data_IF_658621042352
#
_entry.id   IF_658621042352
#
_cell.length_a   1.000
_cell.length_b   1.000
_cell.length_c   1.000
_cell.angle_alpha   90.00
_cell.angle_beta   90.00
_cell.angle_gamma   90.00
#
_symmetry.space_group_name_H-M   'P 1'
#
loop_
_entity.id
_entity.type
_entity.pdbx_description
1 polymer ?
#
# COMPACT_ATOMS: atom_id res chain seq x y z
N UNK A 1 1.82 -6.96 -31.14
CA UNK A 1 3.25 -7.06 -30.60
C UNK A 1 3.85 -8.09 -31.34
N UNK A 2 5.34 -7.54 -31.15
CA UNK A 2 6.16 -8.92 -31.68
C UNK A 2 6.05 -9.57 -30.59
N UNK A 3 5.58 -10.50 -30.47
CA UNK A 3 5.31 -11.40 -29.01
C UNK A 3 6.28 -11.95 -28.53
N UNK A 4 6.80 -11.69 -29.83
CA UNK A 4 9.27 -12.30 -29.04
C UNK A 4 9.45 -11.84 -28.19
N UNK A 5 9.40 -10.32 -27.93
CA UNK A 5 10.24 -9.55 -26.82
C UNK A 5 9.23 -9.85 -25.48
N UNK A 6 7.86 -10.24 -25.85
CA UNK A 6 7.13 -10.07 -24.38
C UNK A 6 7.42 -11.57 -23.87
N UNK A 7 7.37 -12.24 -24.62
CA UNK A 7 7.42 -13.71 -24.73
C UNK A 7 8.51 -14.14 -23.87
N UNK A 8 10.11 -13.50 -24.24
CA UNK A 8 11.16 -13.60 -23.98
C UNK A 8 10.91 -12.74 -21.91
N UNK A 9 10.79 -11.46 -22.56
CA UNK A 9 10.79 -11.30 -20.75
C UNK A 9 9.74 -12.28 -19.59
N UNK A 10 9.34 -12.32 -19.97
CA UNK A 10 7.91 -13.46 -19.79
C UNK A 10 8.73 -14.38 -18.68
N UNK A 11 10.10 -14.83 -19.76
CA UNK A 11 10.53 -16.33 -19.45
C UNK A 11 11.98 -15.80 -18.20
N UNK A 12 12.26 -14.50 -18.27
CA UNK A 12 13.08 -14.33 -17.45
C UNK A 12 12.76 -13.63 -16.10
N UNK A 13 11.40 -13.35 -16.31
CA UNK A 13 11.11 -13.23 -15.64
C UNK A 13 10.29 -14.07 -14.71
N UNK A 14 9.77 -15.16 -15.18
CA UNK A 14 9.76 -16.11 -14.41
C UNK A 14 10.52 -16.95 -14.01
N UNK A 15 11.78 -16.99 -14.17
CA UNK A 15 13.19 -17.23 -13.51
C UNK A 15 13.60 -16.66 -12.38
N UNK A 16 13.00 -15.32 -12.62
CA UNK A 16 13.58 -14.28 -11.40
C UNK A 16 12.96 -14.55 -10.26
N UNK A 17 11.02 -15.30 -10.76
CA UNK A 17 10.57 -15.36 -9.74
C UNK A 17 10.65 -16.71 -8.72
N UNK A 18 11.19 -17.64 -9.83
CA UNK A 18 11.96 -19.00 -8.70
C UNK A 18 12.73 -18.58 -8.16
N UNK A 19 14.06 -17.84 -8.32
CA UNK A 19 14.63 -17.46 -7.52
C UNK A 19 14.07 -16.75 -5.92
N UNK A 20 13.34 -15.79 -6.29
CA UNK A 20 12.60 -15.66 -4.80
C UNK A 20 11.90 -16.15 -4.25
N UNK A 21 10.93 -17.22 -4.81
CA UNK A 21 10.25 -18.22 -4.27
C UNK A 21 11.23 -19.14 -3.25
N UNK A 22 12.33 -18.86 -3.93
CA UNK A 22 13.61 -19.89 -3.19
C UNK A 22 14.08 -19.58 -2.03
N UNK A 23 14.20 -18.16 -2.43
CA UNK A 23 15.13 -17.51 -1.51
C UNK A 23 14.17 -17.04 0.05
N UNK A 24 13.04 -17.18 -0.07
CA UNK A 24 11.60 -17.00 0.78
C UNK A 24 11.79 -18.65 1.87
N UNK A 25 12.38 -19.17 1.25
CA UNK A 25 12.91 -20.37 2.29
C UNK A 25 13.90 -20.03 3.07
N UNK A 26 13.40 -20.46 4.66
CA UNK A 26 14.83 -19.99 5.73
C UNK A 26 15.99 -21.00 5.69
N UNK A 27 16.13 -21.63 4.88
CA UNK A 27 17.91 -22.31 4.61
C UNK A 27 18.48 -22.08 2.82
N UNK A 28 17.73 -21.00 2.61
CA UNK A 28 17.92 -20.56 1.09
C UNK A 28 19.32 -19.55 1.15
N UNK A 29 20.11 -20.33 0.59
CA UNK A 29 21.75 -19.67 0.24
C UNK A 29 21.62 -19.29 -1.07
N UNK A 30 21.45 -17.91 -1.21
CA UNK A 30 21.73 -17.29 -2.57
C UNK A 30 22.92 -17.70 -3.26
N UNK A 31 22.16 -17.74 -4.83
CA UNK A 31 22.90 -18.71 -5.95
C UNK A 31 23.68 -17.49 -6.52
N UNK A 32 24.92 -16.83 -6.66
CA UNK A 32 25.52 -15.87 -7.09
C UNK A 32 25.49 -16.02 -8.61
N UNK A 33 26.12 -16.86 -8.89
CA UNK A 33 25.88 -17.43 -10.42
C UNK A 33 24.82 -17.47 -11.16
N UNK A 34 23.76 -18.31 -10.60
CA UNK A 34 22.23 -17.69 -10.95
C UNK A 34 21.85 -15.74 -11.24
N UNK A 35 22.30 -15.54 -10.24
CA UNK A 35 22.23 -14.40 -9.82
C UNK A 35 22.79 -13.43 -10.96
N UNK A 36 24.08 -13.74 -11.19
CA UNK A 36 24.57 -12.67 -12.51
C UNK A 36 24.16 -13.42 -13.87
N UNK A 37 24.15 -14.53 -14.19
CA UNK A 37 22.99 -14.90 -15.49
C UNK A 37 21.99 -14.14 -15.33
N UNK A 38 21.14 -14.18 -14.49
CA UNK A 38 19.62 -12.89 -14.42
C UNK A 38 19.99 -11.74 -15.34
N UNK A 39 20.86 -11.26 -14.47
CA UNK A 39 21.37 -9.63 -14.76
C UNK A 39 22.08 -9.42 -16.22
N UNK A 40 22.36 -10.62 -16.51
CA UNK A 40 22.62 -10.79 -18.13
C UNK A 40 21.66 -11.07 -19.36
N UNK A 41 20.66 -11.42 -18.56
CA UNK A 41 19.12 -11.82 -19.23
C UNK A 41 18.72 -10.56 -19.57
N UNK A 42 18.52 -10.00 -18.09
CA UNK A 42 17.73 -9.04 -18.28
C UNK A 42 18.58 -7.39 -18.72
N UNK A 43 19.75 -7.59 -18.94
CA UNK A 43 20.66 -6.61 -20.03
C UNK A 43 20.72 -7.11 -21.17
N UNK A 44 20.48 -7.91 -21.45
CA UNK A 44 20.14 -8.63 -23.23
C UNK A 44 18.69 -8.55 -23.69
N UNK A 45 17.69 -7.90 -22.61
CA UNK A 45 16.03 -7.72 -23.34
C UNK A 45 16.14 -5.83 -23.38
N UNK A 46 17.24 -5.15 -22.52
CA UNK A 46 17.18 -3.74 -22.85
C UNK A 46 17.58 -3.37 -24.41
N UNK A 47 18.44 -3.85 -25.21
CA UNK A 47 18.33 -3.16 -26.21
C UNK A 47 17.10 -3.65 -27.27
N UNK A 48 16.72 -4.76 -26.75
CA UNK A 48 15.32 -5.04 -27.86
C UNK A 48 14.19 -4.01 -27.55
N UNK A 49 14.08 -3.75 -26.84
CA UNK A 49 12.76 -2.84 -26.32
C UNK A 49 12.59 -1.62 -27.39
N UNK A 50 11.88 -1.42 -28.20
CA UNK A 50 11.21 -0.11 -28.44
C UNK A 50 11.22 1.08 -28.61
N UNK A 51 12.30 1.74 -28.77
CA UNK A 51 12.45 3.04 -28.07
C UNK A 51 11.42 4.18 -28.49
N UNK A 52 10.79 4.03 -29.58
CA UNK A 52 9.93 4.37 -30.59
C UNK A 52 8.47 4.56 -30.47
N UNK A 53 8.00 3.45 -29.18
CA UNK A 53 6.74 3.22 -29.22
C UNK A 53 5.71 4.01 -28.53
N UNK A 54 4.63 4.30 -29.54
CA UNK A 54 3.81 5.12 -29.10
C UNK A 54 2.88 5.19 -27.76
N UNK A 55 2.92 6.54 -27.12
CA UNK A 55 3.06 6.91 -25.67
C UNK A 55 1.65 6.29 -25.21
N UNK A 56 0.57 6.06 -26.23
CA UNK A 56 -0.72 6.40 -25.97
C UNK A 56 -1.56 5.12 -26.03
N UNK A 57 -0.47 4.11 -26.19
CA UNK A 57 -1.18 2.95 -26.57
C UNK A 57 -0.96 1.91 -25.53
N UNK A 58 -1.70 1.03 -25.28
CA UNK A 58 -1.42 -0.27 -24.36
C UNK A 58 -0.08 -1.14 -24.71
N UNK A 59 0.08 -1.00 -25.70
CA UNK A 59 1.81 -1.55 -26.17
C UNK A 59 2.52 -0.79 -25.78
N UNK A 60 2.76 0.03 -26.17
CA UNK A 60 3.70 1.50 -25.77
C UNK A 60 4.06 1.64 -24.30
N UNK A 61 2.75 1.72 -23.44
CA UNK A 61 2.77 1.51 -22.02
C UNK A 61 3.42 0.47 -21.39
N UNK A 62 2.89 -0.69 -21.65
CA UNK A 62 3.69 -1.91 -21.41
C UNK A 62 4.94 -1.99 -21.92
N UNK A 63 5.66 -2.20 -22.97
CA UNK A 63 6.94 -1.15 -23.12
C UNK A 63 7.82 -1.06 -22.36
N UNK A 64 7.31 0.59 -21.98
CA UNK A 64 8.37 1.07 -21.32
C UNK A 64 8.19 0.92 -19.85
N UNK A 65 7.06 0.56 -19.55
CA UNK A 65 7.05 -0.70 -18.18
C UNK A 65 8.03 -1.64 -17.89
N UNK A 66 8.47 -2.26 -19.03
CA UNK A 66 9.47 -3.49 -19.20
C UNK A 66 10.57 -2.89 -18.85
N UNK A 67 11.05 -1.71 -19.82
CA UNK A 67 12.42 -0.88 -19.51
C UNK A 67 12.59 -0.57 -18.32
N UNK A 68 11.89 0.18 -17.50
CA UNK A 68 11.62 0.32 -15.73
C UNK A 68 11.82 -0.65 -15.02
N UNK A 69 10.64 -1.41 -15.24
CA UNK A 69 11.52 -3.25 -14.56
C UNK A 69 12.29 -3.57 -14.69
N UNK A 70 12.82 -3.98 -16.08
CA UNK A 70 14.38 -4.43 -16.34
C UNK A 70 15.74 -3.50 -15.76
N UNK A 71 15.21 -2.51 -16.10
CA UNK A 71 16.55 -1.46 -15.05
C UNK A 71 16.29 -1.50 -13.81
N UNK A 72 15.14 -1.79 -12.86
CA UNK A 72 15.47 -1.54 -11.49
C UNK A 72 15.64 -3.07 -11.21
N UNK A 73 15.43 -3.98 -11.72
CA UNK A 73 16.00 -5.37 -11.38
C UNK A 73 17.63 -5.68 -11.64
N UNK A 74 18.31 -4.91 -12.75
CA UNK A 74 19.06 -5.02 -12.81
C UNK A 74 20.18 -4.18 -11.44
N UNK A 75 19.82 -2.93 -11.32
CA UNK A 75 20.38 -2.47 -10.31
C UNK A 75 20.08 -2.98 -8.55
N UNK A 76 19.20 -3.76 -8.46
CA UNK A 76 19.27 -4.78 -7.15
C UNK A 76 19.40 -5.46 -7.39
N UNK A 77 19.38 -6.34 -8.65
CA UNK A 77 20.35 -7.64 -8.67
C UNK A 77 22.30 -7.02 -8.26
N UNK A 78 22.34 -6.29 -9.16
CA UNK A 78 23.79 -5.93 -8.75
C UNK A 78 24.17 -5.32 -7.85
N UNK A 79 23.14 -4.19 -6.30
CA UNK A 79 23.57 -4.02 -5.55
C UNK A 79 23.69 -5.17 -4.52
N UNK A 80 22.74 -6.34 -4.89
CA UNK A 80 22.62 -7.51 -3.80
C UNK A 80 24.07 -8.49 -4.31
N UNK A 81 24.41 -8.18 -5.19
CA UNK A 81 26.01 -9.00 -5.33
C UNK A 81 27.29 -8.27 -5.17
N UNK A 82 27.36 -6.75 -4.83
CA UNK A 82 28.20 -6.18 -4.09
C UNK A 82 27.98 -5.73 -2.54
N UNK A 83 29.15 -5.60 -2.08
CA UNK A 83 29.33 -4.97 -0.34
C UNK A 83 29.23 -3.48 -0.53
N UNK A 84 29.01 -2.79 -1.88
CA UNK A 84 28.92 -1.56 -1.70
C UNK A 84 27.60 -1.29 -0.82
N UNK A 85 27.41 -0.01 -0.04
CA UNK A 85 26.69 0.92 -0.18
C UNK A 85 26.31 1.99 -0.94
N UNK A 86 25.08 1.69 -1.50
CA UNK A 86 24.30 2.28 -2.66
C UNK A 86 23.62 3.76 -1.83
N UNK A 87 23.75 4.89 -3.07
CA UNK A 87 24.10 6.40 -2.69
C UNK A 87 22.28 6.66 -2.11
N UNK A 88 21.61 7.07 -1.00
CA UNK A 88 20.57 7.87 -0.77
C UNK A 88 19.95 8.29 -2.35
N UNK A 89 20.76 9.07 -2.81
CA UNK A 89 20.23 9.58 -4.70
C UNK A 89 20.15 9.05 -4.95
N UNK A 90 20.99 7.65 -5.58
CA UNK A 90 20.63 6.61 -6.23
C UNK A 90 19.56 5.77 -6.10
N UNK A 91 19.06 5.65 -4.86
CA UNK A 91 18.18 5.08 -4.61
C UNK A 91 16.78 5.57 -5.18
N UNK A 92 16.50 6.60 -4.55
CA UNK A 92 15.82 8.05 -4.54
C UNK A 92 15.18 7.90 -6.11
N UNK A 93 16.41 8.42 -7.10
CA UNK A 93 16.22 8.13 -8.65
C UNK A 93 15.79 6.76 -9.07
N UNK A 94 16.24 5.54 -8.64
CA UNK A 94 15.33 4.21 -8.99
C UNK A 94 14.15 3.97 -8.44
N UNK A 95 13.77 4.69 -7.43
CA UNK A 95 12.23 4.55 -7.08
C UNK A 95 11.52 5.74 -7.81
N UNK A 96 12.20 6.70 -8.44
CA UNK A 96 11.75 7.86 -9.32
C UNK A 96 10.92 9.05 -9.06
N UNK A 97 11.39 8.74 -7.51
CA UNK A 97 10.92 9.88 -6.37
C UNK A 97 11.43 11.43 -6.53
N UNK A 98 10.86 12.16 -7.35
CA UNK A 98 10.74 13.43 -7.75
C UNK A 98 11.07 14.76 -6.55
N UNK A 99 11.75 15.58 -6.92
CA UNK A 99 12.15 16.83 -5.81
C UNK A 99 10.68 17.50 -5.60
N UNK A 100 9.95 17.57 -6.62
CA UNK A 100 8.74 18.45 -6.69
C UNK A 100 7.54 17.49 -5.38
N UNK A 101 7.70 15.76 -5.50
CA UNK A 101 7.42 15.04 -4.61
C UNK A 101 7.35 15.35 -3.26
N UNK A 102 8.56 16.00 -2.74
CA UNK A 102 8.81 16.29 -1.40
C UNK A 102 8.54 17.47 -0.89
N UNK A 103 8.55 18.76 -2.05
CA UNK A 103 8.77 19.58 -2.01
C UNK A 103 6.21 19.72 -1.63
N UNK A 104 5.63 18.82 -2.43
CA UNK A 104 4.00 19.22 -2.42
C UNK A 104 3.96 18.19 -0.37
N UNK A 105 4.81 17.62 0.10
CA UNK A 105 4.62 16.62 1.34
C UNK A 105 4.76 18.25 2.41
N UNK A 106 6.23 19.29 2.14
CA UNK A 106 6.03 20.18 2.70
C UNK A 106 5.00 21.29 2.70
N UNK A 107 4.82 21.52 1.53
CA UNK A 107 3.35 22.73 1.42
C UNK A 107 2.06 21.55 1.95
N UNK A 108 1.78 20.34 1.99
CA UNK A 108 0.37 19.56 2.66
C UNK A 108 0.72 19.94 4.54
N UNK A 109 1.96 19.80 4.65
CA UNK A 109 2.34 19.39 6.27
C UNK A 109 1.97 20.61 6.98
N UNK A 110 1.85 22.31 5.86
CA UNK A 110 1.79 23.08 6.83
C UNK A 110 0.11 23.71 6.30
N UNK A 111 -0.33 23.32 5.41
CA UNK A 111 -1.64 23.84 5.10
C UNK A 111 -2.20 23.24 5.29
N UNK A 112 -2.39 21.55 6.32
CA UNK A 112 -3.29 20.78 6.83
C UNK A 112 -2.68 20.74 8.51
N UNK A 113 -1.90 21.58 8.48
CA UNK A 113 -1.15 21.58 10.47
C UNK A 113 -2.43 21.87 11.37
N UNK A 114 -3.46 23.29 10.92
CA UNK A 114 -4.53 23.69 12.12
C UNK A 114 -5.60 22.18 11.92
N UNK A 115 -5.77 22.07 10.41
CA UNK A 115 -6.87 20.77 10.96
C UNK A 115 -6.25 19.04 11.23
N UNK A 116 -4.95 18.83 11.22
CA UNK A 116 -4.39 17.97 12.07
C UNK A 116 -4.78 17.97 13.40
N UNK A 117 -4.12 19.41 14.42
CA UNK A 117 -4.43 19.42 15.46
C UNK A 117 -5.76 19.79 16.34
N UNK A 118 -6.79 20.27 15.19
CA UNK A 118 -8.06 19.99 15.72
C UNK A 118 -8.42 18.60 15.71
N UNK A 119 -7.74 17.54 14.50
CA UNK A 119 -8.44 15.94 14.61
C UNK A 119 -8.10 15.20 15.60
N UNK A 120 -6.82 15.96 16.05
CA UNK A 120 -5.63 15.72 17.39
C UNK A 120 -6.58 15.98 18.58
N UNK A 121 -7.00 16.72 18.84
CA UNK A 121 -8.11 17.35 19.55
C UNK A 121 -9.18 16.81 20.22
N UNK A 122 -9.79 16.29 18.53
CA UNK A 122 -11.45 15.19 18.63
C UNK A 122 -11.05 13.98 19.11
N UNK A 123 -9.72 13.42 18.72
CA UNK A 123 -9.48 12.25 19.02
C UNK A 123 -9.52 11.98 20.34
N UNK A 124 -8.81 12.74 21.49
CA UNK A 124 -8.67 12.99 22.44
C UNK A 124 -9.71 13.04 23.50
N UNK A 125 -10.22 13.73 22.62
CA UNK A 125 -11.84 13.98 23.96
C UNK A 125 -12.71 12.84 23.87
N UNK A 126 -12.70 12.46 22.45
CA UNK A 126 -13.81 11.14 22.47
C UNK A 126 -13.02 9.72 23.24
N UNK A 127 -11.95 9.66 23.65
CA UNK A 127 -11.27 8.68 24.13
C UNK A 127 -11.56 8.74 25.80
N UNK A 128 -12.47 9.95 26.21
CA UNK A 128 -13.27 9.90 27.55
C UNK A 128 -14.45 9.10 27.82
N UNK A 129 -14.38 8.10 28.49
CA UNK A 129 -15.65 7.27 28.37
C UNK A 129 -15.53 5.89 29.14
N UNK A 130 -15.25 4.80 28.14
CA UNK A 130 -15.26 3.61 28.91
C UNK A 130 -13.77 2.93 28.58
N UNK A 131 -13.58 1.78 29.63
CA UNK A 131 -11.96 1.10 29.57
C UNK A 131 -12.59 0.08 28.38
N UNK A 132 -11.86 0.43 26.93
CA UNK A 132 -11.90 -0.72 25.97
C UNK A 132 -10.78 -1.63 26.31
N UNK A 133 -11.09 -3.06 26.08
CA UNK A 133 -10.07 -3.60 26.65
C UNK A 133 -10.24 -4.86 25.28
N UNK A 134 -9.23 -5.79 25.11
CA UNK A 134 -9.03 -6.59 23.87
C UNK A 134 -10.05 -8.04 24.10
N UNK A 135 -10.24 -8.60 23.57
CA UNK A 135 -11.17 -10.12 23.54
C UNK A 135 -10.32 -10.83 24.22
N UNK A 136 -10.51 -11.41 25.63
CA UNK A 136 -9.38 -12.42 25.92
C UNK A 136 -9.79 -13.76 24.95
N UNK A 137 -8.54 -13.80 23.73
CA UNK A 137 -8.75 -14.53 22.48
C UNK A 137 -8.42 -16.61 23.45
N UNK A 138 -8.14 -16.63 24.12
CA UNK A 138 -7.56 -17.82 24.78
C UNK A 138 -8.90 -18.21 25.76
N UNK A 139 -10.11 -17.65 25.23
CA UNK A 139 -11.33 -17.98 26.11
C UNK A 139 -12.34 -18.67 24.77
N UNK A 140 -12.07 -19.77 24.51
CA UNK A 140 -12.63 -20.79 23.58
C UNK A 140 -14.31 -19.91 23.46
N UNK A 141 -15.27 -19.39 24.19
CA UNK A 141 -16.62 -19.07 24.39
C UNK A 141 -16.61 -17.83 23.87
N UNK A 142 -15.73 -16.68 24.72
CA UNK A 142 -15.33 -15.56 23.62
C UNK A 142 -15.27 -15.25 22.50
N UNK A 143 -14.40 -16.03 22.24
CA UNK A 143 -13.38 -16.23 20.86
C UNK A 143 -14.65 -16.50 20.01
N UNK A 144 -15.53 -17.36 20.08
CA UNK A 144 -16.36 -17.71 18.93
C UNK A 144 -17.44 -16.88 18.82
N UNK A 145 -17.90 -16.57 20.35
CA UNK A 145 -19.33 -15.24 19.82
C UNK A 145 -18.43 -14.05 19.49
N UNK A 146 -17.49 -13.71 19.50
CA UNK A 146 -17.29 -12.46 18.84
C UNK A 146 -16.45 -13.11 17.20
N UNK A 147 -16.27 -14.07 16.68
CA UNK A 147 -16.03 -15.09 15.44
C UNK A 147 -17.54 -14.80 14.73
N UNK A 148 -18.58 -15.12 15.58
CA UNK A 148 -19.78 -15.03 14.79
C UNK A 148 -20.28 -13.86 14.55
N UNK A 149 -19.72 -12.68 15.12
CA UNK A 149 -20.38 -11.09 15.54
C UNK A 149 -19.90 -10.67 14.19
N UNK A 150 -18.41 -11.07 13.68
CA UNK A 150 -18.05 -10.58 13.19
C UNK A 150 -18.08 -10.85 11.57
N UNK A 151 -18.37 -12.09 11.27
CA UNK A 151 -18.33 -12.97 10.55
C UNK A 151 -20.25 -12.63 9.90
N UNK A 152 -21.27 -12.59 10.67
CA UNK A 152 -22.32 -11.65 10.49
C UNK A 152 -22.13 -9.94 9.58
N UNK A 153 -21.33 -9.33 10.43
CA UNK A 153 -20.91 -8.10 9.62
C UNK A 153 -20.11 -8.23 8.21
N UNK A 154 -19.17 -9.15 8.47
CA UNK A 154 -18.45 -8.98 6.77
C UNK A 154 -19.62 -9.83 5.65
N UNK A 155 -20.54 -10.62 6.30
CA UNK A 155 -21.50 -10.82 5.07
C UNK A 155 -22.18 -9.61 4.74
N UNK A 156 -22.43 -8.99 5.73
CA UNK A 156 -23.58 -7.85 5.36
C UNK A 156 -22.78 -6.49 4.54
N UNK A 157 -20.96 -6.73 5.06
CA UNK A 157 -20.47 -5.76 4.28
C UNK A 157 -20.12 -6.42 2.42
N UNK A 158 -20.04 -7.45 2.74
CA UNK A 158 -19.77 -8.88 0.71
C UNK A 158 -21.13 -7.94 0.20
N UNK A 159 -22.40 -8.09 0.68
CA UNK A 159 -23.49 -8.07 -0.07
C UNK A 159 -23.37 -6.74 -0.80
N UNK A 160 -23.27 -5.38 0.70
CA UNK A 160 -23.19 -3.87 0.02
C UNK A 160 -22.31 -3.44 -0.60
N UNK A 161 -20.75 -4.77 -1.01
CA UNK A 161 -19.75 -3.87 -1.75
C UNK A 161 -20.20 -4.60 -3.19
N UNK A 162 -20.84 -5.57 -3.28
CA UNK A 162 -21.41 -6.19 -4.57
C UNK A 162 -22.46 -5.18 -5.32
N UNK A 163 -23.41 -4.28 -4.88
CA UNK A 163 -24.37 -3.40 -4.87
C UNK A 163 -23.73 -2.33 -5.03
N UNK A 164 -22.83 -1.75 -3.95
CA UNK A 164 -22.43 -0.34 -4.04
C UNK A 164 -21.18 0.09 -5.26
N UNK A 165 -20.15 -1.12 -5.26
CA UNK A 165 -19.19 -1.09 -6.93
C UNK A 165 -19.86 -0.75 -7.70
N UNK A 166 -20.50 -1.60 -7.57
CA UNK A 166 -21.24 -1.89 -9.51
C UNK A 166 -20.20 -3.00 -10.20
N UNK A 167 -19.37 -3.53 -10.13
CA UNK A 167 -18.49 -4.37 -10.68
C UNK A 167 -18.97 -6.00 -10.19
N UNK A 168 -19.05 -6.80 -11.39
CA UNK A 168 -19.47 -8.04 -11.29
C UNK A 168 -18.36 -8.84 -11.26
N UNK A 169 -17.36 -8.32 -11.38
CA UNK A 169 -15.92 -8.97 -11.20
C UNK A 169 -15.75 -9.61 -9.47
N UNK A 170 -16.70 -8.86 -8.91
CA UNK A 170 -17.00 -8.40 -7.32
C UNK A 170 -17.45 -10.10 -6.62
N UNK A 171 -18.58 -10.20 -7.27
CA UNK A 171 -19.44 -11.56 -6.88
C UNK A 171 -18.16 -12.79 -7.12
N UNK A 172 -17.64 -12.83 -8.53
CA UNK A 172 -16.90 -14.13 -8.54
C UNK A 172 -15.27 -13.72 -7.39
N UNK A 173 -14.89 -12.89 -7.01
CA UNK A 173 -13.95 -12.80 -6.18
C UNK A 173 -14.28 -13.21 -5.12
N UNK A 174 -15.47 -12.57 -4.79
CA UNK A 174 -16.12 -13.62 -3.26
C UNK A 174 -16.70 -14.83 -2.90
N UNK A 175 -16.95 -15.81 -4.47
CA UNK A 175 -16.79 -17.44 -4.62
C UNK A 175 -15.21 -17.91 -4.58
N UNK A 176 -14.40 -17.17 -4.88
CA UNK A 176 -13.07 -17.63 -5.35
C UNK A 176 -12.00 -17.37 -4.17
N UNK A 177 -12.27 -16.37 -3.62
CA UNK A 177 -11.66 -15.82 -1.80
C UNK A 177 -12.22 -16.26 -0.75
N UNK A 178 -11.72 -17.05 0.47
CA UNK A 178 -12.13 -17.00 1.39
C UNK A 178 -12.19 -15.92 2.02
N UNK A 179 -12.99 -15.13 2.48
CA UNK A 179 -12.76 -13.96 3.17
C UNK A 179 -13.27 -14.27 4.52
N UNK A 180 -12.19 -14.40 5.86
CA UNK A 180 -12.80 -15.20 6.93
C UNK A 180 -11.54 -14.32 8.09
N UNK A 181 -11.84 -14.63 9.16
CA UNK A 181 -11.28 -14.20 10.64
C UNK A 181 -10.03 -14.59 10.83
N UNK A 182 -9.03 -13.84 11.40
CA UNK A 182 -8.03 -14.51 12.16
C UNK A 182 -8.02 -14.10 13.44
N UNK A 183 -7.93 -15.18 14.25
CA UNK A 183 -8.11 -15.27 15.61
C UNK A 183 -7.55 -14.74 16.87
N UNK A 184 -6.23 -14.75 15.93
CA UNK A 184 -4.46 -14.75 16.32
C UNK A 184 -3.79 -13.61 15.96
N UNK A 185 -4.46 -12.80 14.85
CA UNK A 185 -3.50 -11.83 14.39
C UNK A 185 -4.15 -10.67 15.22
N UNK A 186 -3.06 -9.44 14.92
CA UNK A 186 -3.81 -7.70 15.61
C UNK A 186 -3.87 -7.19 13.79
N UNK A 187 -3.45 -8.31 12.49
CA UNK A 187 -3.47 -7.65 11.61
C UNK A 187 -4.08 -8.11 10.66
N UNK A 188 -5.08 -7.32 9.64
CA UNK A 188 -5.78 -7.85 8.16
C UNK A 188 -4.53 -8.30 7.46
N UNK A 189 -4.73 -9.63 6.26
CA UNK A 189 -3.91 -9.62 5.98
C UNK A 189 -4.48 -10.31 4.52
N UNK A 190 -3.87 -10.61 3.15
CA UNK A 190 -4.87 -10.77 1.88
C UNK A 190 -3.43 -11.26 1.32
N UNK A 191 -3.80 -13.08 0.86
CA UNK A 191 -2.89 -13.93 0.23
C UNK A 191 -3.28 -14.04 -1.01
N UNK A 192 -2.96 -13.97 -2.22
CA UNK A 192 -3.15 -14.28 -3.47
C UNK A 192 -3.22 -16.07 -3.75
N UNK A 193 -2.03 -16.52 -3.56
CA UNK A 193 -1.44 -17.89 -3.78
C UNK A 193 -2.63 -18.93 -2.79
N UNK A 194 -3.53 -18.57 -1.62
CA UNK A 194 -4.10 -19.18 -0.50
C UNK A 194 -5.51 -19.02 -0.90
N UNK A 195 -5.78 -17.90 -1.59
CA UNK A 195 -6.92 -16.99 -2.16
C UNK A 195 -7.94 -17.09 -1.10
N UNK A 196 -6.97 -16.13 0.15
CA UNK A 196 -7.48 -15.96 1.90
C UNK A 196 -7.40 -14.65 1.75
N UNK A 197 -8.70 -13.41 2.52
CA UNK A 197 -8.10 -12.49 2.82
C UNK A 197 -8.69 -12.78 4.54
N UNK A 198 -8.38 -12.30 5.31
CA UNK A 198 -8.17 -12.84 6.91
C UNK A 198 -7.83 -11.03 7.39
N UNK A 199 -9.19 -11.13 8.58
CA UNK A 199 -10.36 -9.75 8.68
C UNK A 199 -9.46 -9.90 10.71
N UNK A 200 -8.80 -9.26 10.65
CA UNK A 200 -8.04 -9.62 12.53
C UNK A 200 -9.63 -9.37 13.44
N UNK A 201 -9.56 -10.47 14.11
CA UNK A 201 -10.19 -9.94 15.12
C UNK A 201 -10.11 -9.21 16.27
N UNK A 202 -8.67 -9.32 16.67
CA UNK A 202 -8.40 -8.56 17.79
C UNK A 202 -8.24 -7.26 17.33
N UNK A 203 -8.28 -6.98 15.89
CA UNK A 203 -8.10 -5.28 15.75
C UNK A 203 -9.80 -4.82 15.78
N UNK A 204 -11.15 -5.69 15.29
CA UNK A 204 -12.24 -5.27 14.35
C UNK A 204 -12.55 -5.40 16.21
N UNK A 205 -12.67 -5.84 17.20
CA UNK A 205 -13.78 -5.96 17.93
C UNK A 205 -12.84 -5.88 19.33
N UNK A 206 -13.98 -5.22 20.39
CA UNK A 206 -13.58 -5.30 21.78
C UNK A 206 -14.27 -5.67 22.85
N UNK A 207 -13.46 -5.62 24.12
CA UNK A 207 -14.76 -5.50 25.33
C UNK A 207 -14.62 -4.23 25.71
N UNK A 208 -16.25 -3.65 26.47
CA UNK A 208 -16.38 -2.89 27.17
C UNK A 208 -17.53 -3.26 28.28
N UNK A 209 -17.38 -2.55 29.52
CA UNK A 209 -18.97 -2.97 30.28
C UNK A 209 -19.55 -4.39 30.33
N UNK A 210 -18.53 -5.76 29.98
CA UNK A 210 -18.77 -7.11 30.29
C UNK A 210 -19.26 -7.60 28.50
N UNK A 211 -19.32 -6.71 27.19
CA UNK A 211 -19.84 -7.13 26.38
C UNK A 211 -19.10 -6.81 25.04
N UNK A 212 -19.13 -7.65 23.87
CA UNK A 212 -18.33 -7.39 22.95
C UNK A 212 -19.48 -6.44 22.16
N UNK A 213 -18.19 -5.34 21.48
CA UNK A 213 -18.20 -4.34 20.64
C UNK A 213 -17.71 -4.51 19.58
N UNK A 214 -18.29 -4.29 17.91
CA UNK A 214 -17.33 -4.29 16.82
C UNK A 214 -17.28 -2.38 16.97
N UNK A 215 -15.45 -2.54 16.24
CA UNK A 215 -15.20 -1.31 15.74
C UNK A 215 -15.38 -1.29 14.41
N UNK A 216 -16.66 -0.49 13.85
CA UNK A 216 -16.85 -0.99 12.35
C UNK A 216 -16.13 -0.15 11.87
N UNK A 217 -15.36 1.02 12.20
CA UNK A 217 -14.77 2.01 11.39
C UNK A 217 -13.55 0.91 11.24
N UNK A 218 -12.66 0.02 11.80
CA UNK A 218 -11.46 -0.64 11.39
C UNK A 218 -12.00 -1.70 10.96
N UNK A 219 -13.58 -2.33 10.69
CA UNK A 219 -13.70 -3.62 9.91
C UNK A 219 -14.09 -3.01 8.70
N UNK A 220 -14.86 -1.50 8.12
CA UNK A 220 -14.93 -1.65 7.24
C UNK A 220 -13.40 -1.59 6.40
N UNK A 221 -12.54 -0.77 7.55
CA UNK A 221 -11.27 -0.03 6.52
C UNK A 221 -10.56 -1.56 6.28
N UNK A 222 -10.17 -3.10 7.11
CA UNK A 222 -9.77 -4.36 6.90
C UNK A 222 -10.49 -5.00 5.84
N UNK A 223 -11.56 -4.75 5.84
CA UNK A 223 -12.15 -5.54 4.58
C UNK A 223 -12.19 -4.92 3.51
N UNK A 224 -12.06 -3.77 3.79
CA UNK A 224 -11.97 -2.75 2.04
C UNK A 224 -10.51 -2.86 1.71
N UNK A 225 -9.64 -2.65 2.49
CA UNK A 225 -7.99 -2.70 1.86
C UNK A 225 -7.35 -4.25 1.62
N UNK A 226 -8.05 -5.19 2.25
CA UNK A 226 -7.73 -6.14 2.01
C UNK A 226 -8.77 -7.00 1.01
N UNK A 227 -9.87 -7.01 1.16
CA UNK A 227 -11.03 -7.61 0.07
C UNK A 227 -10.91 -6.98 -1.13
N UNK A 228 -11.55 -5.60 -0.98
CA UNK A 228 -11.64 -4.59 -2.35
C UNK A 228 -10.34 -4.08 -3.06
N UNK A 229 -9.58 -3.60 -2.24
CA UNK A 229 -7.75 -3.20 -2.35
C UNK A 229 -7.13 -4.31 -3.06
N UNK A 230 -6.42 -5.11 -2.42
CA UNK A 230 -5.45 -6.31 -2.91
C UNK A 230 -6.49 -7.51 -3.15
N UNK A 231 -6.85 -7.93 -2.54
CA UNK A 231 -8.16 -9.51 -3.61
C UNK A 231 -8.87 -9.39 -4.97
N UNK A 232 -9.23 -7.68 -4.81
CA UNK A 232 -9.84 -7.74 -5.83
C UNK A 232 -8.94 -7.22 -7.02
N UNK A 233 -7.78 -6.59 -6.51
CA UNK A 233 -6.45 -6.24 -7.37
C UNK A 233 -6.08 -7.38 -7.91
N UNK A 234 -5.66 -8.31 -7.31
CA UNK A 234 -4.89 -9.56 -7.85
C UNK A 234 -5.90 -10.62 -8.35
N UNK A 235 -7.71 -10.63 -8.65
CA UNK A 235 -7.79 -11.42 -9.07
C UNK A 235 -8.64 -10.59 -10.53
N UNK A 236 -8.91 -9.01 -10.34
CA UNK A 236 -8.64 -8.72 -12.17
C UNK A 236 -7.65 -8.68 -12.94
N UNK A 237 -6.14 -8.41 -12.21
CA UNK A 237 -4.86 -8.39 -12.35
C UNK A 237 -5.08 -9.91 -13.01
N UNK A 238 -5.13 -11.13 -12.68
CA UNK A 238 -4.84 -12.36 -13.08
C UNK A 238 -5.58 -12.51 -14.25
N UNK A 239 -6.89 -12.76 -14.17
CA UNK A 239 -7.86 -12.20 -15.30
C UNK A 239 -7.59 -11.42 -16.67
N UNK A 240 -6.80 -10.32 -16.74
CA UNK A 240 -6.17 -9.48 -17.73
C UNK A 240 -5.63 -10.38 -18.66
N UNK A 241 -4.98 -9.18 -19.49
CA UNK A 241 -4.24 -9.79 -20.97
C UNK A 241 -2.93 -9.41 -20.43
N UNK A 242 -2.83 -8.65 -19.62
CA UNK A 242 -1.29 -8.00 -19.09
C UNK A 242 -0.27 -9.19 -19.32
N UNK A 243 0.76 -8.69 -19.47
CA UNK A 243 2.26 -9.93 -19.49
C UNK A 243 2.40 -10.22 -18.13
N UNK A 244 3.59 -11.05 -17.59
CA UNK A 244 3.70 -11.89 -16.71
C UNK A 244 4.07 -10.86 -15.62
N UNK A 245 5.33 -10.06 -15.95
CA UNK A 245 6.08 -9.30 -15.68
C UNK A 245 5.00 -7.75 -14.87
N UNK A 246 3.86 -7.57 -15.50
CA UNK A 246 3.00 -6.39 -14.98
C UNK A 246 2.03 -7.14 -13.93
N UNK A 247 2.06 -8.72 -13.98
CA UNK A 247 0.72 -9.42 -13.28
C UNK A 247 1.17 -9.45 -12.08
N UNK A 248 2.49 -9.57 -11.89
CA UNK A 248 3.37 -10.09 -10.31
C UNK A 248 3.82 -9.08 -9.89
N UNK A 249 3.83 -9.03 -8.29
CA UNK A 249 3.83 -8.05 -7.88
C UNK A 249 5.10 -7.92 -7.48
N UNK A 250 6.31 -6.92 -7.95
CA UNK A 250 7.81 -6.64 -7.14
C UNK A 250 7.84 -5.93 -6.36
N UNK A 251 7.87 -6.73 -5.05
CA UNK A 251 7.43 -5.65 -3.61
C UNK A 251 8.30 -4.90 -3.22
N UNK A 252 9.48 -3.96 -4.27
CA UNK A 252 9.99 -2.80 -4.22
C UNK A 252 9.84 -2.02 -4.61
N UNK A 253 9.33 -2.28 -6.03
CA UNK A 253 8.90 -1.06 -7.07
C UNK A 253 7.49 -0.34 -7.32
N UNK A 254 6.69 -1.75 -7.39
CA UNK A 254 5.12 -1.50 -7.50
C UNK A 254 4.67 -1.82 -6.21
N UNK A 255 4.97 -2.07 -4.51
CA UNK A 255 4.56 -2.01 -3.51
C UNK A 255 3.61 -0.66 -2.74
N UNK A 256 4.16 0.63 -3.23
CA UNK A 256 3.47 1.59 -2.97
C UNK A 256 2.16 1.88 -3.97
N UNK A 257 2.16 1.99 -5.25
CA UNK A 257 1.19 1.80 -5.64
C UNK A 257 0.25 1.51 -5.17
N UNK A 258 0.43 -0.08 -5.27
CA UNK A 258 -0.47 -1.33 -4.69
C UNK A 258 -1.11 -1.03 -3.16
N UNK A 259 -0.12 -0.41 -2.26
CA UNK A 259 -0.82 -0.13 -1.19
C UNK A 259 -1.52 1.28 -1.36
N UNK A 260 -1.42 2.02 -2.46
CA UNK A 260 -2.17 3.48 -2.64
C UNK A 260 -3.44 3.31 -3.31
N UNK A 261 -3.52 2.36 -3.95
CA UNK A 261 -4.88 1.72 -4.49
C UNK A 261 -5.90 0.89 -3.23
N UNK A 262 -5.44 0.33 -2.31
CA UNK A 262 -6.27 -0.11 -1.18
C UNK A 262 -6.65 1.08 -0.55
N UNK A 263 -5.80 1.54 0.15
CA UNK A 263 -5.97 3.21 0.84
C UNK A 263 -7.35 4.10 -0.20
N UNK A 264 -7.21 4.07 -1.57
CA UNK A 264 -8.39 4.73 -1.99
C UNK A 264 -9.11 3.75 -2.20
N UNK A 265 -9.41 2.56 -2.02
CA UNK A 265 -10.42 1.62 -1.95
C UNK A 265 -11.10 1.69 -0.61
N UNK A 266 -10.30 1.65 0.47
CA UNK A 266 -10.95 1.95 2.17
C UNK A 266 -11.81 3.22 1.87
N UNK A 267 -10.97 4.51 1.47
CA UNK A 267 -11.95 5.62 1.17
C UNK A 267 -13.46 5.41 0.41
N UNK A 268 -13.28 5.14 -0.53
CA UNK A 268 -13.92 5.07 -2.04
C UNK A 268 -15.42 3.98 -0.96
N UNK A 269 -14.78 2.74 -0.41
CA UNK A 269 -16.27 2.13 -0.19
C UNK A 269 -16.47 2.41 1.17
N UNK A 270 -15.55 3.03 2.38
CA UNK A 270 -16.45 3.29 3.10
C UNK A 270 -17.94 4.85 2.75
N UNK A 271 -17.15 5.42 2.35
CA UNK A 271 -18.30 6.75 1.55
C UNK A 271 -19.44 5.47 1.14
N UNK A 272 -19.08 4.96 0.43
CA UNK A 272 -20.38 3.79 -0.54
C UNK A 272 -21.15 3.49 1.27
N UNK A 273 -20.74 3.25 1.78
CA UNK A 273 -21.06 2.70 3.43
C UNK A 273 -22.21 3.57 4.04
N UNK A 274 -21.18 4.60 4.19
CA UNK A 274 -22.36 6.12 3.95
C UNK A 274 -23.54 5.99 3.26
N UNK A 275 -23.47 6.35 2.31
CA UNK A 275 -24.19 6.59 1.40
C UNK A 275 -25.52 5.58 1.33
N UNK A 276 -24.79 4.15 2.06
CA UNK A 276 -26.60 3.41 2.59
C UNK A 276 -26.41 3.05 3.69
N UNK A 277 -26.06 3.68 4.04
CA UNK A 277 -26.55 3.45 6.29
C UNK A 277 -27.91 2.52 6.50
N UNK A 278 -28.88 3.17 5.65
CA UNK A 278 -29.95 2.72 6.00
C UNK A 278 -29.97 1.17 5.71
N UNK A 279 -29.57 0.45 4.72
CA UNK A 279 -29.29 -0.53 4.63
C UNK A 279 -28.43 -1.68 6.21
N UNK A 280 -27.58 -0.97 6.08
CA UNK A 280 -26.63 -1.68 6.80
C UNK A 280 -27.02 -1.52 8.60
N UNK A 281 -28.11 -0.19 8.65
CA UNK A 281 -28.64 0.00 10.13
C UNK A 281 -29.98 -1.23 10.79
N UNK A 282 -30.05 -2.46 9.90
CA UNK A 282 -30.43 -3.30 10.42
C UNK A 282 -29.67 -4.23 10.79
N UNK A 283 -28.61 -3.88 10.69
CA UNK A 283 -27.58 -4.87 11.34
C UNK A 283 -27.14 -3.79 12.78
N UNK A 284 -27.62 -4.16 13.95
CA UNK A 284 -27.65 -3.36 15.28
C UNK A 284 -25.85 -2.53 15.41
N UNK A 285 -25.05 -3.21 14.88
CA UNK A 285 -23.49 -3.09 14.92
C UNK A 285 -23.19 -1.48 14.14
N UNK A 286 -24.21 -1.61 13.08
CA UNK A 286 -23.53 -0.33 11.83
C UNK A 286 -24.65 0.93 12.80
N UNK A 287 -25.45 0.77 13.84
CA UNK A 287 -25.87 2.01 13.48
C UNK A 287 -25.62 3.43 13.91
N UNK A 288 -24.07 3.40 14.33
CA UNK A 288 -23.93 4.84 14.79
C UNK A 288 -22.93 5.18 13.38
N UNK A 289 -22.93 5.03 12.05
CA UNK A 289 -21.73 4.66 11.34
C UNK A 289 -21.39 6.23 10.44
N UNK A 290 -22.28 7.12 10.71
CA UNK A 290 -22.39 8.55 10.85
C UNK A 290 -20.89 9.31 11.64
N UNK A 291 -21.27 8.76 12.86
CA UNK A 291 -19.89 8.89 14.07
C UNK A 291 -19.03 8.35 13.63
N UNK A 292 -19.11 6.77 12.85
CA UNK A 292 -17.33 5.84 13.09
C UNK A 292 -16.84 6.82 11.57
N UNK A 293 -17.55 7.78 10.53
CA UNK A 293 -17.43 8.13 9.30
C UNK A 293 -16.41 9.09 10.09
N UNK A 294 -16.71 10.25 10.88
CA UNK A 294 -16.12 11.06 11.26
C UNK A 294 -14.83 10.67 12.12
N UNK A 295 -14.73 10.13 12.25
CA UNK A 295 -13.63 9.02 13.15
C UNK A 295 -12.97 8.90 12.11
N UNK A 296 -12.92 7.49 11.43
CA UNK A 296 -12.25 7.43 10.15
C UNK A 296 -11.66 8.09 9.31
N UNK A 297 -11.81 9.75 9.06
CA UNK A 297 -12.00 11.14 8.55
C UNK A 297 -10.59 11.49 9.61
N UNK A 298 -10.99 11.74 10.52
CA UNK A 298 -9.96 12.02 11.47
C UNK A 298 -9.09 11.29 11.82
N UNK A 299 -8.72 10.16 11.97
CA UNK A 299 -7.63 9.15 11.86
C UNK A 299 -6.92 8.96 10.47
N UNK A 300 -7.89 8.68 9.70
CA UNK A 300 -6.88 8.85 7.90
C UNK A 300 -6.39 10.19 7.95
N UNK A 301 -6.28 11.25 8.43
CA UNK A 301 -5.73 12.66 8.32
C UNK A 301 -4.63 12.36 9.44
N UNK A 302 -4.82 12.05 10.34
CA UNK A 302 -3.86 12.19 11.53
C UNK A 302 -2.84 10.69 10.80
N UNK A 303 -3.20 9.45 10.24
CA UNK A 303 -2.28 8.50 9.67
C UNK A 303 -1.57 9.03 8.46
N UNK A 304 -2.17 9.93 7.75
CA UNK A 304 -1.74 10.86 6.39
C UNK A 304 -0.37 11.57 6.98
N UNK A 305 -0.70 12.20 8.08
CA UNK A 305 0.30 13.69 8.69
C UNK A 305 1.37 12.94 9.32
N UNK A 306 1.67 11.67 10.06
CA UNK A 306 2.85 10.75 10.50
C UNK A 306 3.46 10.12 9.12
N UNK A 307 2.40 9.66 7.87
CA UNK A 307 3.47 8.67 7.25
C UNK A 307 4.17 10.32 6.35
N UNK A 308 3.73 11.76 6.02
CA UNK A 308 4.45 12.68 5.47
C UNK A 308 5.29 13.02 6.25
N UNK A 309 4.91 13.36 7.69
CA UNK A 309 6.20 13.55 9.25
C UNK A 309 7.20 12.97 8.26
N UNK A 310 7.06 11.73 8.56
CA UNK A 310 8.15 10.28 8.10
C UNK A 310 8.65 10.52 7.15
N UNK A 311 8.30 10.58 5.87
CA UNK A 311 9.05 10.67 4.54
C UNK A 311 9.51 11.51 4.46
N UNK A 312 9.51 12.88 5.12
CA UNK A 312 10.06 14.27 5.27
C UNK A 312 11.30 14.07 6.17
N UNK A 313 10.92 13.24 6.77
CA UNK A 313 12.12 12.71 8.32
C UNK A 313 13.07 12.34 7.42
N UNK A 314 12.62 11.07 6.87
CA UNK A 314 13.70 10.40 5.47
C UNK A 314 14.65 10.75 4.73
N UNK A 315 13.67 11.66 4.21
CA UNK A 315 14.58 12.67 3.01
C UNK A 315 15.71 13.54 3.95
N UNK A 316 15.14 14.67 5.26
CA UNK A 316 16.24 15.15 5.76
C UNK A 316 16.95 14.40 5.89
N UNK A 317 16.88 12.91 7.02
CA UNK A 317 18.36 12.33 7.17
C UNK A 317 18.89 12.01 5.95
N UNK A 318 18.47 11.13 4.45
CA UNK A 318 19.21 10.81 3.49
C UNK A 318 19.87 12.39 3.13
N UNK A 319 20.04 13.62 3.21
CA UNK A 319 20.41 14.59 2.61
C UNK A 319 21.11 15.53 3.40
N UNK A 320 21.98 14.65 4.71
CA UNK A 320 22.44 15.41 6.05
C UNK A 320 23.49 14.19 6.21
N UNK A 321 24.27 14.68 7.39
CA UNK A 321 24.92 13.79 7.78
C UNK A 321 24.48 12.98 9.15
N UNK A 322 25.02 11.97 9.54
CA UNK A 322 24.72 11.61 10.99
C UNK A 322 24.77 11.81 12.01
N UNK A 323 25.48 12.94 12.05
CA UNK A 323 25.70 13.67 13.23
C UNK A 323 25.71 15.59 13.53
N UNK A 324 24.51 15.56 12.04
CA UNK A 324 24.43 16.98 11.69
C UNK A 324 22.77 17.04 12.46
N UNK A 325 22.69 16.32 13.88
CA UNK A 325 21.80 16.47 14.97
C UNK A 325 20.46 17.87 14.68
N UNK A 326 21.67 19.00 14.90
CA UNK A 326 21.03 20.73 14.83
C UNK A 326 20.06 20.80 13.58
N UNK A 327 20.82 20.57 12.67
CA UNK A 327 20.50 20.80 10.95
C UNK A 327 19.26 19.98 10.95
N UNK A 328 19.25 18.49 11.05
CA UNK A 328 17.90 17.78 11.39
C UNK A 328 16.92 17.98 12.20
N UNK A 329 16.96 18.61 13.56
CA UNK A 329 16.08 18.87 14.34
C UNK A 329 15.61 20.18 14.08
N UNK A 330 16.04 20.85 13.30
CA UNK A 330 15.94 22.65 12.27
C UNK A 330 14.93 22.54 11.26
N UNK A 331 15.37 21.08 10.54
CA UNK A 331 14.73 21.22 9.36
C UNK A 331 13.31 20.21 9.76
N UNK A 332 13.00 19.90 10.42
CA UNK A 332 11.90 19.14 11.12
C UNK A 332 10.71 19.57 11.72
N UNK A 333 11.06 20.63 13.04
CA UNK A 333 10.27 21.18 13.55
C UNK A 333 9.40 21.85 13.23
N UNK A 334 9.35 22.78 11.94
CA UNK A 334 8.54 23.73 11.81
C UNK A 334 7.72 22.39 10.99
N UNK A 335 7.41 21.29 10.72
CA UNK A 335 6.26 20.53 10.45
C UNK A 335 6.03 19.94 11.58
N UNK A 336 6.53 19.69 12.68
CA UNK A 336 6.11 18.74 13.70
C UNK A 336 4.98 19.24 14.16
N UNK A 337 3.73 18.90 15.30
CA UNK A 337 2.78 19.09 15.82
C UNK A 337 2.98 19.12 16.95
N UNK A 338 3.64 17.68 17.13
CA UNK A 338 4.65 16.93 18.61
C UNK A 338 5.93 17.54 18.46
N UNK A 339 6.91 18.25 19.55
CA UNK A 339 8.23 18.48 19.26
C UNK A 339 9.15 17.34 19.91
N UNK A 340 8.69 16.24 20.88
CA UNK A 340 9.30 15.22 20.88
C UNK A 340 9.39 14.09 19.97
N UNK A 341 8.20 14.44 18.89
CA UNK A 341 8.40 13.43 17.67
C UNK A 341 9.55 13.50 16.70
N UNK A 342 10.13 14.70 17.09
CA UNK A 342 11.60 14.88 15.71
C UNK A 342 12.78 14.27 16.37
N UNK A 343 12.75 14.89 17.77
CA UNK A 343 13.76 14.15 18.70
C UNK A 343 13.87 12.70 19.01
N UNK A 344 12.60 12.07 18.92
CA UNK A 344 12.73 10.57 19.14
C UNK A 344 12.83 10.14 17.13
N UNK A 345 12.31 10.71 16.69
CA UNK A 345 12.65 10.10 14.98
C UNK A 345 13.83 9.94 15.01
N UNK A 346 14.45 11.00 14.85
CA UNK A 346 16.40 11.21 14.66
C UNK A 346 16.72 10.05 15.10
N UNK A 347 16.59 10.08 16.68
CA UNK A 347 17.35 9.34 17.47
C UNK A 347 16.97 7.19 17.19
N UNK A 348 15.82 6.89 16.93
CA UNK A 348 14.87 5.84 16.16
C UNK A 348 16.17 5.25 15.07
N UNK A 349 16.46 6.58 14.29
CA UNK A 349 17.34 5.91 12.84
C UNK A 349 18.93 5.98 12.68
N UNK A 350 19.09 6.14 14.56
CA UNK A 350 20.88 6.63 14.55
C UNK A 350 21.67 5.19 14.25
N UNK A 351 20.99 3.93 14.23
CA UNK A 351 21.71 2.31 13.88
C UNK A 351 20.96 2.62 12.18
N UNK A 352 20.71 3.19 11.91
CA UNK A 352 20.52 3.34 10.07
C UNK A 352 21.17 3.51 9.21
N UNK A 353 22.48 4.35 9.83
CA UNK A 353 23.48 4.37 9.33
C UNK A 353 24.23 3.74 8.78
N UNK A 354 24.97 3.50 7.94
CA UNK A 354 26.64 2.60 7.43
C UNK A 354 27.42 3.35 8.24
N UNK A 355 28.28 2.58 9.46
CA UNK A 355 28.95 2.94 9.53
C UNK A 355 30.14 3.30 8.90
N UNK A 356 30.16 2.89 8.02
CA UNK A 356 31.91 2.63 7.24
C UNK A 356 31.93 3.78 6.63
N UNK A 357 30.47 4.24 5.43
CA UNK A 357 30.37 5.11 4.39
C UNK A 357 29.37 6.15 4.70
N UNK A 358 28.90 6.40 6.47
CA UNK A 358 27.99 7.40 7.12
C UNK A 358 26.65 7.96 5.84
N UNK A 359 26.49 7.04 5.27
CA UNK A 359 25.37 6.84 4.60
C UNK A 359 23.55 6.35 4.68
N UNK A 360 22.94 6.46 4.38
CA UNK A 360 21.68 5.77 5.44
C UNK A 360 21.78 5.07 4.60
N UNK A 361 20.80 3.64 5.20
CA UNK A 361 20.88 2.51 4.65
C UNK A 361 19.77 2.42 3.76
N UNK A 362 20.31 1.80 2.57
CA UNK A 362 19.15 1.57 1.05
C UNK A 362 17.64 1.45 1.96
N UNK A 363 17.51 0.09 2.73
CA UNK A 363 16.34 -0.07 3.18
C UNK A 363 15.55 0.84 3.54
N UNK A 364 15.98 1.86 4.72
CA UNK A 364 14.94 3.38 5.11
C UNK A 364 15.18 4.18 4.23
N UNK A 365 15.93 4.73 2.86
CA UNK A 365 15.59 5.70 2.00
C UNK A 365 14.77 5.05 0.84
N UNK A 366 14.52 3.81 0.96
CA UNK A 366 14.03 2.93 -0.07
C UNK A 366 11.90 3.42 0.10
N UNK A 367 11.85 3.65 1.41
CA UNK A 367 10.18 4.28 1.95
C UNK A 367 9.86 5.51 1.91
N UNK A 368 11.02 6.43 0.75
CA UNK A 368 10.58 7.33 0.40
C UNK A 368 9.41 7.13 -0.50
N UNK A 369 8.95 5.74 -1.07
CA UNK A 369 8.39 5.43 -2.08
C UNK A 369 6.91 5.50 -1.96
N UNK A 370 6.63 5.11 -0.66
CA UNK A 370 5.17 5.13 -0.15
C UNK A 370 4.62 6.95 -0.20
N UNK A 371 5.22 7.50 0.12
CA UNK A 371 5.22 9.65 -0.89
C UNK A 371 4.56 9.67 -1.91
N UNK A 372 4.76 8.61 -2.78
CA UNK A 372 4.66 8.59 -4.40
C UNK A 372 2.66 8.88 -3.90
N UNK A 373 2.29 9.82 -4.20
CA UNK A 373 0.78 9.77 -4.12
C UNK A 373 0.43 9.69 -5.72
N UNK A 374 0.34 8.47 -6.20
CA UNK A 374 0.31 8.61 -7.87
C UNK A 374 -0.81 8.30 -8.32
N UNK A 375 -2.03 7.57 -7.47
CA UNK A 375 -3.46 7.44 -6.87
C UNK A 375 -4.24 8.51 -6.45
N UNK A 376 -3.87 9.17 -5.62
CA UNK A 376 -4.41 10.34 -5.53
C UNK A 376 -4.22 11.68 -6.37
N UNK A 377 -3.43 11.62 -7.16
CA UNK A 377 -3.02 12.77 -8.51
C UNK A 377 -4.19 12.21 -9.17
N UNK A 378 -4.12 10.84 -9.78
CA UNK A 378 -5.14 10.64 -10.83
C UNK A 378 -6.54 10.69 -10.22
N UNK A 379 -7.03 10.85 -9.31
CA UNK A 379 -8.60 10.67 -8.76
C UNK A 379 -8.96 12.48 -8.96
N UNK A 380 -8.02 13.22 -8.86
CA UNK A 380 -8.39 14.66 -9.15
C UNK A 380 -8.63 14.85 -10.07
N UNK A 381 -8.27 14.22 -11.15
CA UNK A 381 -8.43 14.16 -12.49
C UNK A 381 -9.73 13.99 -13.31
N UNK A 382 -10.44 13.15 -11.98
CA UNK A 382 -11.67 12.57 -12.67
C UNK A 382 -13.25 12.72 -12.94
N UNK A 383 -13.81 12.72 -13.71
CA UNK A 383 -15.49 13.42 -13.24
C UNK A 383 -16.19 11.90 -12.98
N UNK A 384 -17.51 12.17 -12.10
CA UNK A 384 -17.84 11.13 -11.27
C UNK A 384 -18.21 9.68 -12.07
N UNK A 385 -18.81 10.54 -13.07
CA UNK A 385 -19.04 9.26 -14.63
C UNK A 385 -18.48 8.44 -14.78
N UNK A 386 -17.04 8.80 -14.68
CA UNK A 386 -15.92 7.82 -15.42
C UNK A 386 -15.71 7.45 -14.38
N UNK A 387 -15.83 7.26 -12.92
CA UNK A 387 -15.41 6.65 -11.88
C UNK A 387 -15.34 5.13 -11.86
N UNK A 388 -16.35 4.29 -12.21
CA UNK A 388 -16.19 2.62 -12.70
C UNK A 388 -15.23 2.25 -12.99
N UNK A 389 -15.00 2.88 -14.52
CA UNK A 389 -14.30 2.50 -15.40
C UNK A 389 -12.92 2.55 -14.96
N UNK A 390 -12.57 3.59 -14.03
CA UNK A 390 -11.44 4.33 -13.59
C UNK A 390 -10.70 3.16 -12.51
N UNK A 391 -11.95 2.89 -11.44
CA UNK A 391 -11.64 1.65 -10.57
C UNK A 391 -11.58 0.42 -10.99
N UNK A 392 -11.62 -0.21 -12.19
CA UNK A 392 -11.50 -0.77 -12.86
C UNK A 392 -9.46 -1.01 -13.24
N UNK A 393 -9.91 0.33 -13.76
CA UNK A 393 -8.09 0.57 -14.51
C UNK A 393 -7.47 0.39 -13.27
N UNK A 394 -7.71 0.83 -12.06
CA UNK A 394 -6.58 1.64 -10.65
C UNK A 394 -6.47 -0.10 -10.30
N UNK A 395 -6.97 -0.98 -10.43
CA UNK A 395 -7.21 -2.09 -10.07
C UNK A 395 -6.68 -3.30 -10.80
N UNK A 396 -6.05 -2.63 -11.75
CA UNK A 396 -5.77 -3.85 -12.99
C UNK A 396 -4.12 -3.83 -12.87
N UNK A 397 -3.44 -4.44 -12.32
CA UNK A 397 -2.16 -4.43 -12.85
C UNK A 397 -1.34 -4.74 -11.63
N UNK A 398 0.08 -4.55 -11.62
CA UNK A 398 0.96 -4.46 -10.53
C UNK A 398 2.04 -3.27 -11.33
N UNK A 399 1.44 -2.21 -11.27
CA UNK A 399 2.41 -0.75 -12.17
C UNK A 399 3.30 -0.40 -10.84
N UNK A 400 4.49 0.56 -11.65
CA UNK A 400 5.48 1.06 -11.04
C UNK A 400 4.50 2.58 -11.10
N UNK A 401 5.04 3.47 -9.90
CA UNK A 401 4.14 4.92 -10.14
C UNK A 401 3.85 5.57 -11.46
N UNK A 402 4.89 5.75 -12.21
CA UNK A 402 5.13 6.16 -13.91
C UNK A 402 3.65 4.67 -14.72
N UNK A 403 4.00 3.94 -14.58
CA UNK A 403 3.44 2.99 -15.17
C UNK A 403 1.83 3.38 -15.43
N UNK A 404 1.82 3.36 -13.45
CA UNK A 404 0.19 3.28 -13.19
C UNK A 404 -0.26 4.66 -13.84
N UNK A 405 0.40 5.72 -14.12
CA UNK A 405 -0.13 6.94 -14.54
C UNK A 405 -0.60 6.99 -15.98
N UNK A 406 0.48 6.36 -16.57
CA UNK A 406 0.20 6.37 -17.79
C UNK A 406 -0.99 4.91 -18.25
N UNK A 407 -1.43 4.08 -17.88
CA UNK A 407 -2.13 2.56 -17.57
C UNK A 407 -3.87 3.61 -17.58
N UNK A 408 -4.03 4.12 -16.26
CA UNK A 408 -5.14 5.07 -15.52
C UNK A 408 -5.79 5.93 -16.83
N UNK A 409 -4.83 6.76 -17.42
CA UNK A 409 -5.06 7.66 -18.51
C UNK A 409 -5.39 7.11 -19.86
N UNK A 410 -4.76 5.85 -20.10
CA UNK A 410 -5.17 5.59 -21.33
C UNK A 410 -6.60 4.46 -20.95
N UNK A 411 -6.65 3.99 -19.60
CA UNK A 411 -7.89 2.79 -19.69
C UNK A 411 -8.95 3.31 -18.50
N UNK A 412 -8.93 4.68 -18.16
CA UNK A 412 -9.87 5.46 -17.21
C UNK A 412 -10.35 6.22 -18.06
N UNK A 413 -10.89 5.86 -19.42
CA UNK A 413 -11.97 6.94 -20.01
C UNK A 413 -12.61 6.20 -20.87
#
# INVERSE_FOLDING_TARGET
MDNSLITQADKVFSDFFKREIYLDQPYAIKDLDYSERLITEFKSLLPLIPKDAPAETETGIVTRELERICSFFIDTLEESLTSKTTEPMEIVARFQIEPSDIEAIRHWLKANRQAVVKANTEQMEKSNGDRRTSIPAGSRELRRKAEDILTGCIEDLKALAVEALGMEELSALLSEFTVSIDSVSTRATSNRISKVALVSLQGCVYMSKGSIYVDVARLIKEFAHEVIGHCLNYYLTEHSKLPIFVKENFYLDTSSTRESVSDHMERYFFAACMERSKKLSSNPHFYQLEEEYTNFSNISLLEKYYRYLKSLGIWVLATSKMDDHRLQTEKLEQYSIEPKWVSWFINRHRNNWDRSTGLLLPSVVSDLRYSLESVDKQISKRKPKDMLKFHRAVLTGCWTPKGFENWVDLTGY
#
